data_IF_264508524731
#
_entry.id   IF_264508524731
#
_cell.length_a   1.000
_cell.length_b   1.000
_cell.length_c   1.000
_cell.angle_alpha   90.00
_cell.angle_beta   90.00
_cell.angle_gamma   90.00
#
_symmetry.space_group_name_H-M   'P 1'
#
loop_
_entity.id
_entity.type
_entity.pdbx_description
1 polymer ?
#
# COMPACT_ATOMS: atom_id res chain seq x y z
N UNK A 1 1.86 -19.83 -59.77
CA UNK A 1 0.69 -21.00 -60.27
C UNK A 1 1.02 -21.85 -59.08
N UNK A 2 -0.06 -21.71 -58.32
CA UNK A 2 -0.76 -22.91 -57.43
C UNK A 2 -1.93 -22.47 -56.59
N UNK A 3 -2.80 -23.35 -57.11
CA UNK A 3 -3.85 -23.14 -56.69
C UNK A 3 -4.49 -23.72 -55.55
N UNK A 4 -5.38 -24.32 -54.31
CA UNK A 4 -6.08 -24.73 -53.99
C UNK A 4 -6.35 -24.92 -52.35
N UNK A 5 -6.93 -25.06 -51.45
CA UNK A 5 -8.59 -24.88 -51.89
C UNK A 5 -9.48 -24.98 -50.79
N UNK A 6 -10.93 -24.24 -50.73
CA UNK A 6 -11.42 -24.43 -49.23
C UNK A 6 -11.98 -25.10 -49.18
N UNK A 7 -12.47 -25.82 -48.57
CA UNK A 7 -13.52 -26.91 -48.30
C UNK A 7 -14.00 -26.26 -46.32
N UNK A 8 -15.32 -27.24 -46.25
CA UNK A 8 -16.26 -26.27 -45.64
C UNK A 8 -17.23 -26.75 -44.37
N UNK A 9 -17.89 -25.90 -44.27
CA UNK A 9 -18.57 -26.07 -43.07
C UNK A 9 -19.09 -27.15 -42.35
N UNK A 10 -19.11 -27.54 -40.95
CA UNK A 10 -20.09 -28.48 -40.54
C UNK A 10 -20.51 -28.20 -38.72
N UNK A 11 -22.37 -28.20 -39.64
CA UNK A 11 -23.22 -27.75 -38.67
C UNK A 11 -23.50 -28.63 -37.85
N UNK A 12 -23.39 -28.59 -36.29
CA UNK A 12 -23.96 -29.93 -35.48
C UNK A 12 -25.29 -29.30 -34.81
N UNK A 13 -26.37 -29.59 -35.29
CA UNK A 13 -27.86 -29.64 -34.29
C UNK A 13 -27.16 -30.40 -32.69
N UNK A 14 -27.69 -30.01 -32.11
CA UNK A 14 -27.69 -30.55 -30.52
C UNK A 14 -29.16 -30.11 -30.16
N UNK A 15 -30.04 -31.45 -30.33
CA UNK A 15 -31.18 -31.51 -29.73
C UNK A 15 -31.46 -30.86 -27.85
N UNK A 16 -33.11 -30.36 -28.17
CA UNK A 16 -33.24 -30.44 -26.57
C UNK A 16 -33.95 -31.32 -25.79
N UNK A 17 -33.41 -31.62 -25.06
CA UNK A 17 -34.55 -32.79 -23.68
C UNK A 17 -35.39 -31.86 -23.38
N UNK A 18 -36.30 -31.78 -22.81
CA UNK A 18 -37.69 -31.23 -22.13
C UNK A 18 -37.62 -32.68 -20.99
N UNK A 19 -37.25 -32.39 -19.77
CA UNK A 19 -37.75 -33.17 -18.89
C UNK A 19 -38.99 -32.05 -17.78
N UNK A 20 -40.30 -33.02 -17.89
CA UNK A 20 -41.37 -32.46 -17.28
C UNK A 20 -41.01 -33.18 -15.49
N UNK A 21 -41.31 -32.26 -14.71
CA UNK A 21 -41.30 -33.24 -13.17
C UNK A 21 -42.74 -33.00 -12.91
N UNK A 22 -43.57 -33.98 -12.30
CA UNK A 22 -44.60 -33.62 -11.51
C UNK A 22 -44.78 -33.11 -10.61
N UNK A 23 -45.75 -31.89 -10.43
CA UNK A 23 -46.32 -31.23 -8.94
C UNK A 23 -47.34 -32.57 -8.03
N UNK A 24 -46.75 -32.88 -6.83
CA UNK A 24 -47.16 -32.92 -6.03
C UNK A 24 -47.87 -32.25 -5.05
N UNK A 25 -49.32 -32.09 -5.10
CA UNK A 25 -49.56 -31.05 -3.82
C UNK A 25 -49.77 -32.57 -2.83
N UNK A 26 -49.37 -31.89 -1.08
CA UNK A 26 -49.66 -32.51 -0.16
C UNK A 26 -50.36 -31.63 0.89
N UNK A 27 -51.37 -31.07 0.98
CA UNK A 27 -52.25 -30.09 2.39
C UNK A 27 -51.79 -31.20 3.33
N UNK A 28 -51.33 -30.77 4.20
CA UNK A 28 -51.17 -31.36 5.32
C UNK A 28 -51.48 -30.13 6.77
N UNK A 29 -52.97 -29.76 7.10
CA UNK A 29 -53.36 -28.85 7.84
C UNK A 29 -52.48 -29.16 9.33
N UNK A 30 -51.88 -28.64 10.25
CA UNK A 30 -51.35 -28.37 11.38
C UNK A 30 -51.77 -26.93 12.28
N UNK A 31 -52.58 -27.94 13.34
CA UNK A 31 -53.22 -27.21 14.76
C UNK A 31 -52.37 -26.03 15.08
N UNK A 32 -52.89 -24.36 15.42
CA UNK A 32 -52.36 -23.57 15.62
C UNK A 32 -52.46 -23.96 17.58
N UNK A 33 -51.43 -23.97 17.96
CA UNK A 33 -51.23 -23.67 19.69
C UNK A 33 -50.89 -22.29 19.90
N UNK A 34 -51.40 -22.33 21.06
CA UNK A 34 -51.20 -20.77 21.24
C UNK A 34 -49.96 -20.04 21.65
N UNK A 35 -49.73 -19.08 21.15
CA UNK A 35 -48.17 -18.13 21.13
C UNK A 35 -48.18 -17.91 22.48
N UNK A 36 -46.50 -18.12 23.00
CA UNK A 36 -45.95 -17.48 23.72
C UNK A 36 -45.57 -16.19 23.43
N UNK A 37 -45.68 -15.26 24.41
CA UNK A 37 -44.88 -13.72 24.11
C UNK A 37 -43.45 -14.30 24.25
N UNK A 38 -42.63 -14.15 23.30
CA UNK A 38 -40.87 -14.02 22.73
C UNK A 38 -40.72 -12.76 23.73
N UNK A 39 -39.99 -12.98 25.23
CA UNK A 39 -39.63 -11.44 25.47
C UNK A 39 -38.26 -11.04 24.66
N UNK A 40 -38.28 -9.68 24.55
CA UNK A 40 -37.77 -8.69 23.73
C UNK A 40 -36.59 -9.42 24.13
N UNK A 41 -35.49 -9.69 22.74
CA UNK A 41 -34.19 -9.30 22.74
C UNK A 41 -33.61 -7.85 22.63
N UNK A 42 -33.27 -7.69 23.85
CA UNK A 42 -32.78 -6.33 23.79
C UNK A 42 -31.25 -6.48 22.79
N UNK A 43 -31.91 -5.49 21.45
CA UNK A 43 -30.09 -5.97 20.77
C UNK A 43 -28.95 -5.50 21.26
N UNK A 44 -28.49 -6.44 21.28
CA UNK A 44 -26.87 -6.63 22.13
C UNK A 44 -26.40 -5.27 21.43
N UNK A 45 -26.01 -4.21 22.92
CA UNK A 45 -25.34 -2.92 22.26
C UNK A 45 -24.12 -3.42 22.07
N UNK A 46 -23.43 -3.56 20.99
CA UNK A 46 -22.05 -4.08 20.44
C UNK A 46 -21.70 -2.66 20.75
N UNK A 47 -20.93 -2.50 21.78
CA UNK A 47 -19.81 -1.38 22.19
C UNK A 47 -19.05 -1.13 20.85
N UNK A 48 -19.27 -0.04 20.44
CA UNK A 48 -17.93 0.53 19.46
C UNK A 48 -17.33 0.44 20.04
N UNK A 49 -16.26 -1.00 20.42
CA UNK A 49 -14.73 0.11 20.72
C UNK A 49 -13.95 0.72 19.40
N UNK A 50 -14.02 2.11 19.92
CA UNK A 50 -13.33 3.30 19.05
C UNK A 50 -12.32 2.74 18.42
N UNK A 51 -12.22 2.29 17.06
CA UNK A 51 -11.18 1.64 16.81
C UNK A 51 -9.84 2.83 16.56
N UNK A 52 -8.83 2.66 17.24
CA UNK A 52 -7.78 3.84 17.25
C UNK A 52 -7.30 4.16 15.99
N UNK A 53 -7.35 4.96 15.19
CA UNK A 53 -6.75 5.84 14.38
C UNK A 53 -5.26 5.37 14.20
N UNK A 54 -4.76 5.12 13.05
CA UNK A 54 -3.04 5.36 13.20
C UNK A 54 -2.65 6.76 13.13
N UNK A 55 -1.68 6.88 13.75
CA UNK A 55 -1.25 8.12 14.00
C UNK A 55 -0.28 8.53 12.60
N UNK A 56 -0.23 9.48 12.31
CA UNK A 56 0.28 10.62 11.31
C UNK A 56 1.71 10.86 11.70
N UNK A 57 2.42 10.38 11.12
CA UNK A 57 3.79 10.82 11.28
C UNK A 57 4.72 11.81 10.37
N UNK A 58 5.56 12.79 10.43
CA UNK A 58 6.59 13.01 9.98
C UNK A 58 7.51 13.08 10.55
N UNK A 59 8.01 12.80 11.52
CA UNK A 59 9.13 12.60 12.55
C UNK A 59 8.80 11.91 13.87
N UNK A 60 9.66 10.73 13.85
CA UNK A 60 9.74 9.66 15.10
C UNK A 60 10.18 10.53 15.89
N UNK A 61 9.84 10.70 17.68
CA UNK A 61 10.25 10.83 18.80
C UNK A 61 11.49 10.02 19.30
N UNK A 62 12.72 10.68 19.34
CA UNK A 62 13.74 9.71 19.28
C UNK A 62 14.57 11.16 19.82
N UNK A 63 16.07 10.42 21.11
CA UNK A 63 17.09 11.19 20.92
C UNK A 63 18.61 10.02 20.60
N UNK A 64 17.86 9.58 19.68
CA UNK A 64 19.03 8.52 18.87
C UNK A 64 19.74 9.53 17.54
N UNK A 65 20.43 9.44 17.35
CA UNK A 65 20.75 10.31 16.02
C UNK A 65 21.03 9.64 15.15
N UNK A 66 19.25 9.48 14.23
CA UNK A 66 18.85 8.85 13.50
C UNK A 66 17.88 9.43 12.46
N UNK A 67 17.81 9.34 11.07
CA UNK A 67 17.19 10.14 10.38
C UNK A 67 16.55 8.90 9.45
N UNK A 68 15.22 8.63 9.11
CA UNK A 68 14.45 7.80 7.83
C UNK A 68 14.87 7.99 6.98
N UNK A 69 15.09 6.87 5.79
CA UNK A 69 15.06 7.28 4.56
C UNK A 69 13.80 6.43 3.68
N UNK A 70 12.94 6.94 2.95
CA UNK A 70 11.84 6.69 2.67
C UNK A 70 11.86 6.56 1.21
N UNK A 71 11.73 5.78 0.12
CA UNK A 71 11.66 6.34 -1.53
C UNK A 71 9.89 5.60 -1.58
N UNK A 72 9.43 6.48 -2.33
CA UNK A 72 8.01 6.59 -3.25
C UNK A 72 8.53 5.31 -4.31
N UNK A 73 7.58 5.18 -5.79
CA UNK A 73 8.00 4.57 -6.38
C UNK A 73 8.83 4.51 -7.87
N UNK A 74 9.48 5.75 -7.65
CA UNK A 74 10.91 6.45 -7.71
C UNK A 74 12.22 5.32 -8.10
N UNK A 75 12.17 4.32 -7.09
CA UNK A 75 12.93 3.40 -7.02
C UNK A 75 13.26 2.13 -7.86
N UNK A 76 11.89 2.73 -8.73
CA UNK A 76 12.03 1.15 -10.05
C UNK A 76 12.60 1.36 -10.67
N UNK A 77 13.49 3.06 -11.00
CA UNK A 77 13.98 3.61 -12.48
C UNK A 77 15.30 3.42 -12.04
N UNK A 78 16.03 3.10 -11.19
CA UNK A 78 16.89 2.71 -11.12
C UNK A 78 17.93 1.68 -10.93
N UNK A 79 18.38 0.60 -11.52
CA UNK A 79 18.57 -0.82 -11.89
C UNK A 79 20.43 -0.84 -10.54
N UNK A 80 20.62 0.00 -10.86
CA UNK A 80 21.72 0.06 -9.71
C UNK A 80 21.84 0.32 -7.90
N UNK A 81 20.03 1.31 -8.06
CA UNK A 81 19.59 0.93 -6.55
C UNK A 81 20.00 0.28 -5.82
N UNK A 82 19.86 -1.13 -6.38
CA UNK A 82 19.71 -2.27 -5.16
C UNK A 82 21.17 -2.88 -4.90
N UNK A 83 22.09 -2.36 -5.49
CA UNK A 83 23.59 -2.76 -5.55
C UNK A 83 24.04 -1.22 -4.02
N UNK A 84 23.58 -0.13 -4.26
CA UNK A 84 23.79 1.14 -3.18
C UNK A 84 22.94 0.45 -2.42
N UNK A 85 21.64 -0.14 -2.18
CA UNK A 85 20.96 -0.29 -0.89
C UNK A 85 21.97 -1.55 -0.13
N UNK A 86 22.43 -2.27 -0.72
CA UNK A 86 23.24 -3.66 -0.81
C UNK A 86 25.11 -3.06 0.03
N UNK A 87 25.48 -2.38 -0.99
CA UNK A 87 27.08 -1.47 -0.07
C UNK A 87 26.80 -1.27 1.64
N UNK A 88 25.68 -0.15 1.49
CA UNK A 88 25.43 0.99 2.16
C UNK A 88 25.01 0.46 3.34
N UNK A 89 24.08 -0.95 2.97
CA UNK A 89 23.78 -1.57 3.99
C UNK A 89 22.27 -1.04 4.68
N UNK A 90 21.89 -0.48 3.60
CA UNK A 90 20.80 0.86 3.53
C UNK A 90 19.51 0.43 4.35
N UNK A 91 18.73 1.26 5.07
CA UNK A 91 17.31 0.17 6.17
C UNK A 91 16.58 1.08 4.79
N UNK A 92 16.19 1.36 3.84
CA UNK A 92 15.43 1.71 3.49
C UNK A 92 13.92 1.25 3.54
N UNK A 93 13.38 2.40 3.24
CA UNK A 93 11.59 1.83 3.23
C UNK A 93 11.14 2.35 2.11
N UNK A 94 10.10 1.66 1.38
CA UNK A 94 9.91 1.66 0.22
C UNK A 94 8.23 1.43 0.36
N UNK A 95 7.79 2.82 -0.31
CA UNK A 95 6.18 2.71 -0.10
C UNK A 95 5.91 3.11 -2.09
N UNK A 96 5.31 1.48 -2.07
CA UNK A 96 5.02 1.07 -3.42
C UNK A 96 3.64 1.23 -3.56
N UNK A 97 3.20 1.72 -4.99
CA UNK A 97 1.89 1.82 -5.24
C UNK A 97 2.42 0.46 -6.57
N UNK A 98 0.79 -0.46 -6.93
CA UNK A 98 0.83 -1.61 -7.62
C UNK A 98 0.55 -1.02 -8.99
N UNK A 99 0.08 -0.39 -9.62
CA UNK A 99 0.51 0.09 -11.20
C UNK A 99 1.59 0.64 -11.35
N UNK A 100 2.84 1.00 -10.45
CA UNK A 100 3.81 1.36 -10.64
C UNK A 100 5.04 -0.24 -10.43
N UNK A 101 5.05 -0.79 -9.30
CA UNK A 101 5.29 -1.69 -9.14
C UNK A 101 5.24 -2.82 -10.23
N UNK A 102 3.83 -2.91 -10.51
CA UNK A 102 3.67 -4.20 -11.25
C UNK A 102 4.99 -4.58 -12.13
N UNK A 103 5.18 -3.79 -13.34
CA UNK A 103 6.36 -4.01 -14.52
C UNK A 103 7.71 -4.53 -13.71
N UNK A 104 7.46 -4.38 -12.78
CA UNK A 104 9.29 -4.31 -11.96
C UNK A 104 8.84 -4.56 -10.83
N UNK A 105 8.07 -5.79 -10.13
CA UNK A 105 7.98 -6.29 -9.22
C UNK A 105 9.06 -7.74 -8.89
N UNK A 106 10.10 -7.74 -10.03
CA UNK A 106 11.53 -8.51 -9.62
C UNK A 106 12.38 -7.78 -9.39
N UNK A 107 12.48 -6.36 -9.35
CA UNK A 107 13.65 -5.42 -9.30
C UNK A 107 13.40 -5.10 -7.82
N UNK A 108 11.62 -4.91 -7.12
CA UNK A 108 11.43 -4.68 -5.59
C UNK A 108 11.74 -6.04 -5.02
N UNK A 109 11.70 -6.89 -5.34
CA UNK A 109 11.67 -8.47 -4.80
C UNK A 109 13.82 -8.06 -4.37
N UNK A 110 14.07 -7.74 -5.53
CA UNK A 110 15.86 -8.05 -4.92
C UNK A 110 15.97 -6.68 -4.08
N UNK A 111 15.37 -5.70 -3.97
CA UNK A 111 15.89 -4.23 -2.83
C UNK A 111 15.38 -4.99 -1.55
N UNK A 112 13.88 -5.48 -1.84
CA UNK A 112 13.86 -6.47 -0.57
C UNK A 112 14.80 -7.58 -0.12
N UNK A 113 15.34 -8.24 -0.45
CA UNK A 113 16.16 -9.07 -0.42
C UNK A 113 17.90 -8.66 -0.10
N UNK A 114 17.81 -7.50 -0.05
CA UNK A 114 19.53 -7.02 -0.05
C UNK A 114 18.74 -6.21 1.47
N UNK A 115 17.63 -6.03 1.92
CA UNK A 115 16.93 -5.34 3.41
C UNK A 115 16.10 -3.93 3.04
N UNK A 116 15.58 -4.26 2.02
CA UNK A 116 14.38 -3.00 1.90
C UNK A 116 13.48 -3.20 2.88
N UNK A 117 12.39 -2.44 3.24
CA UNK A 117 11.35 -2.61 3.90
C UNK A 117 9.81 -2.21 2.78
N UNK A 118 8.68 -2.89 2.65
CA UNK A 118 8.59 -2.08 1.44
C UNK A 118 6.84 -2.07 2.43
N UNK A 119 5.89 -1.42 1.78
CA UNK A 119 5.34 -0.51 2.57
C UNK A 119 3.75 -0.02 1.34
N UNK A 120 2.92 0.32 1.76
CA UNK A 120 1.92 0.71 1.03
C UNK A 120 1.59 2.32 1.14
N UNK A 121 1.40 2.31 -0.56
CA UNK A 121 1.82 3.83 -1.01
C UNK A 121 0.10 3.73 -2.04
N UNK A 122 -1.04 3.21 -1.56
CA UNK A 122 -2.20 2.98 -2.42
C UNK A 122 -2.43 1.59 -3.54
N UNK A 123 -3.12 1.26 -4.38
CA UNK A 123 -3.23 0.66 -5.58
C UNK A 123 -3.11 1.36 -6.98
N UNK A 124 -3.31 2.47 -7.35
CA UNK A 124 -3.56 3.18 -8.51
C UNK A 124 -2.92 5.02 -8.22
N UNK A 125 -2.12 4.94 -6.92
CA UNK A 125 -1.64 6.36 -6.84
C UNK A 125 -2.69 7.39 -6.91
N UNK A 126 -3.66 7.10 -6.75
CA UNK A 126 -5.05 8.30 -6.31
C UNK A 126 -4.87 9.21 -4.92
N UNK A 127 -5.09 10.57 -5.21
CA UNK A 127 -5.02 11.09 -4.16
C UNK A 127 -6.58 10.29 -3.56
N UNK A 128 -6.34 10.40 -2.18
CA UNK A 128 -7.31 9.80 -0.84
C UNK A 128 -8.08 10.79 -0.80
N UNK A 129 -7.55 11.89 -0.29
CA UNK A 129 -8.53 12.87 0.12
C UNK A 129 -9.77 13.22 -1.09
N UNK A 130 -10.85 13.52 -0.06
CA UNK A 130 -11.83 13.82 -0.37
C UNK A 130 -12.52 12.56 -1.62
N UNK A 131 -12.02 11.10 -1.94
CA UNK A 131 -12.52 10.10 -2.41
C UNK A 131 -13.64 9.43 -1.16
N UNK A 132 -14.67 8.95 -1.23
CA UNK A 132 -15.70 8.22 -0.87
C UNK A 132 -14.63 7.10 -0.28
N UNK A 133 -15.14 7.04 1.54
CA UNK A 133 -14.32 5.99 2.04
C UNK A 133 -14.10 4.52 1.23
N UNK A 134 -14.99 3.93 0.36
CA UNK A 134 -15.30 2.48 -0.13
C UNK A 134 -13.91 2.85 -1.05
N UNK A 135 -13.79 4.21 -1.72
CA UNK A 135 -13.02 4.13 -2.36
C UNK A 135 -11.33 3.87 -1.88
N UNK A 136 -11.68 4.88 -0.89
CA UNK A 136 -10.25 4.79 -0.09
C UNK A 136 -9.78 3.82 0.44
N UNK A 137 -10.79 2.74 0.97
CA UNK A 137 -10.63 1.38 1.33
C UNK A 137 -10.30 0.65 0.27
N UNK A 138 -10.93 0.96 -0.72
CA UNK A 138 -10.46 -0.21 -1.71
C UNK A 138 -8.81 0.05 -2.51
N UNK A 139 -8.68 1.56 -2.86
CA UNK A 139 -6.88 1.67 -2.74
C UNK A 139 -5.88 1.68 -1.59
N UNK A 140 -6.50 1.30 -0.62
CA UNK A 140 -5.19 1.16 0.84
C UNK A 140 -5.61 -0.78 1.18
N UNK A 141 -6.44 -1.11 1.34
CA UNK A 141 -6.87 -3.04 0.76
C UNK A 141 -6.26 -3.46 0.21
N UNK A 142 -6.70 -2.78 -1.58
CA UNK A 142 -6.00 -3.31 -2.95
C UNK A 142 -4.76 -3.75 -2.73
N UNK A 143 -3.98 -2.59 -2.41
CA UNK A 143 -2.46 -2.66 -2.18
C UNK A 143 -1.96 -2.94 -0.82
N UNK A 144 -2.05 -3.89 0.04
CA UNK A 144 -1.95 -5.01 1.11
C UNK A 144 -2.30 -5.90 0.38
N UNK A 145 -3.59 -6.55 -0.25
CA UNK A 145 -3.66 -7.95 -1.32
C UNK A 145 -2.17 -7.95 -2.34
N UNK A 146 -1.77 -6.75 -2.86
CA UNK A 146 -1.23 -7.06 -3.75
C UNK A 146 0.17 -7.54 -3.08
N UNK A 147 0.66 -6.58 -1.99
CA UNK A 147 1.65 -6.88 -1.24
C UNK A 147 2.42 -8.29 -1.13
N UNK A 148 0.79 -8.48 0.05
CA UNK A 148 0.70 -10.15 0.23
C UNK A 148 1.24 -10.85 -0.78
N UNK A 149 0.52 -10.93 -2.40
CA UNK A 149 0.28 -11.57 -2.86
C UNK A 149 1.66 -11.92 -3.56
N UNK A 150 2.20 -10.41 -3.70
CA UNK A 150 3.45 -10.65 -4.73
C UNK A 150 5.31 -10.50 -3.92
N UNK A 151 4.81 -10.20 -2.86
CA UNK A 151 6.18 -10.11 -1.95
C UNK A 151 5.97 -11.01 -0.19
N UNK A 152 4.94 -11.42 -0.49
CA UNK A 152 4.31 -12.52 1.26
C UNK A 152 4.58 -11.12 2.11
N UNK A 153 4.20 -9.69 1.96
CA UNK A 153 4.45 -8.86 3.15
C UNK A 153 3.20 -8.32 3.30
N UNK A 154 3.23 -7.58 4.73
CA UNK A 154 1.58 -7.58 4.82
C UNK A 154 2.32 -6.20 5.74
N UNK A 155 2.11 -4.84 4.67
CA UNK A 155 2.64 -3.42 5.35
C UNK A 155 2.04 -3.28 6.81
N UNK A 156 2.92 -2.51 7.13
CA UNK A 156 2.02 -1.77 8.76
C UNK A 156 2.16 0.07 8.27
N UNK A 157 2.90 0.14 7.44
CA UNK A 157 3.21 1.74 6.85
C UNK A 157 2.12 1.82 5.89
N UNK A 158 1.42 3.20 5.85
CA UNK A 158 0.67 3.84 4.62
C UNK A 158 1.39 5.11 4.38
N UNK A 159 1.66 5.37 3.35
CA UNK A 159 2.04 6.81 2.79
C UNK A 159 0.92 7.25 1.75
N UNK A 160 0.08 8.24 1.91
CA UNK A 160 -1.11 8.45 0.98
C UNK A 160 -0.20 9.17 -0.53
N UNK A 161 -0.67 9.38 -1.47
CA UNK A 161 0.04 9.94 -2.44
C UNK A 161 -0.25 11.59 -2.31
N UNK A 162 0.83 12.05 -2.64
CA UNK A 162 1.28 13.53 -2.08
C UNK A 162 0.97 13.95 -0.96
N UNK A 163 1.32 12.95 0.08
CA UNK A 163 1.24 13.67 1.46
C UNK A 163 -0.53 13.76 1.70
N UNK A 164 -1.58 13.68 1.08
CA UNK A 164 -2.76 14.11 1.41
C UNK A 164 -3.81 13.25 1.70
N UNK A 165 -4.70 13.20 3.08
CA UNK A 165 -5.41 12.26 3.69
C UNK A 165 -6.23 13.04 4.35
N UNK A 166 -7.28 12.51 4.56
CA UNK A 166 -8.92 12.93 5.59
C UNK A 166 -9.09 11.91 6.99
N UNK A 167 -10.00 12.44 7.43
CA UNK A 167 -10.28 11.37 8.49
C UNK A 167 -10.96 9.68 7.75
N UNK A 168 -11.25 10.07 6.74
CA UNK A 168 -11.90 8.66 6.18
C UNK A 168 -10.40 7.94 6.00
N UNK A 169 -9.34 8.12 5.10
CA UNK A 169 -8.17 7.66 5.33
C UNK A 169 -7.64 7.05 6.48
N UNK A 170 -7.72 7.79 7.28
CA UNK A 170 -7.28 7.27 8.62
C UNK A 170 -7.85 5.89 9.15
N UNK A 171 -9.18 5.99 9.07
CA UNK A 171 -10.38 4.98 8.68
C UNK A 171 -10.00 3.84 8.16
N UNK A 172 -9.55 3.59 7.03
CA UNK A 172 -9.87 3.20 5.95
C UNK A 172 -8.21 2.37 6.11
N UNK A 173 -7.42 3.11 6.42
CA UNK A 173 -6.10 2.52 6.84
C UNK A 173 -5.85 1.63 8.53
N UNK A 174 -6.83 1.86 9.23
CA UNK A 174 -6.75 1.04 10.17
C UNK A 174 -7.74 -0.34 9.68
N UNK A 175 -8.43 -0.02 8.97
CA UNK A 175 -9.80 -1.32 8.80
C UNK A 175 -8.33 -2.22 7.73
N UNK A 176 -7.97 -1.53 7.11
CA UNK A 176 -6.84 -2.43 6.16
C UNK A 176 -5.29 -2.71 7.16
N UNK A 177 -5.70 -2.87 8.19
CA UNK A 177 -4.23 -2.59 8.80
C UNK A 177 -2.81 -2.34 9.49
N UNK A 178 -3.34 -0.97 8.68
CA UNK A 178 -2.15 -0.01 8.95
C UNK A 178 -2.29 0.63 10.21
N UNK A 179 -1.32 0.69 10.78
CA UNK A 179 -0.46 1.21 11.99
C UNK A 179 -0.18 2.75 12.16
N UNK A 180 0.61 3.21 11.09
CA UNK A 180 1.05 4.51 10.91
C UNK A 180 1.09 4.96 9.68
N UNK A 181 0.15 6.32 9.12
CA UNK A 181 0.16 7.07 8.14
C UNK A 181 1.90 8.03 8.22
N UNK A 182 2.29 8.04 7.20
CA UNK A 182 3.71 8.20 7.07
C UNK A 182 3.73 9.53 6.65
N UNK A 183 4.30 11.04 6.59
CA UNK A 183 4.83 11.81 5.88
C UNK A 183 6.02 12.06 5.98
N UNK A 184 6.63 13.10 5.68
CA UNK A 184 8.24 13.62 5.53
C UNK A 184 8.30 15.13 6.31
N UNK A 185 9.70 15.36 7.26
CA UNK A 185 9.82 16.32 7.14
C UNK A 185 10.42 17.15 6.44
N UNK A 186 11.55 16.63 5.44
CA UNK A 186 12.23 16.72 4.49
C UNK A 186 11.76 15.82 3.10
N UNK A 187 12.38 16.47 2.54
CA UNK A 187 12.54 15.67 1.34
C UNK A 187 13.58 15.91 0.04
N UNK A 188 14.20 15.44 -0.78
CA UNK A 188 15.55 15.59 -1.55
C UNK A 188 14.58 15.44 -2.80
N UNK A 189 15.08 16.37 -3.77
CA UNK A 189 14.48 16.49 -4.96
C UNK A 189 15.64 15.73 -6.08
N UNK A 190 14.79 15.97 -7.16
CA UNK A 190 15.33 15.04 -8.49
C UNK A 190 16.64 16.25 -8.57
N UNK A 191 16.76 17.49 -8.13
CA UNK A 191 17.71 18.24 -8.43
C UNK A 191 19.09 18.12 -7.30
N UNK A 192 18.41 16.95 -6.15
CA UNK A 192 19.30 16.64 -5.43
C UNK A 192 19.91 17.78 -3.84
N UNK A 193 18.39 18.88 -4.02
CA UNK A 193 18.49 19.55 -2.68
C UNK A 193 17.17 19.06 -1.72
N UNK A 194 17.97 19.51 -0.63
CA UNK A 194 16.88 19.10 0.49
C UNK A 194 15.66 20.27 0.81
N UNK A 195 14.57 19.98 0.44
CA UNK A 195 13.34 20.67 0.91
C UNK A 195 12.93 20.22 2.68
N UNK A 196 12.54 21.06 3.58
CA UNK A 196 11.79 20.74 4.69
C UNK A 196 10.41 21.64 4.80
N UNK A 197 9.71 20.87 5.58
CA UNK A 197 8.08 21.50 5.95
C UNK A 197 8.18 22.52 7.02
N UNK A 198 9.14 22.20 7.52
CA UNK A 198 9.22 23.14 8.59
C UNK A 198 10.47 22.98 9.42
N UNK A 199 11.13 24.13 10.60
CA UNK A 199 12.10 24.22 11.60
C UNK A 199 13.12 24.86 10.45
N UNK A 200 14.16 24.56 11.24
CA UNK A 200 15.78 25.26 10.31
C UNK A 200 16.01 24.11 9.35
N UNK A 201 16.68 24.42 8.71
CA UNK A 201 16.96 23.86 7.26
C UNK A 201 18.14 22.93 7.08
N UNK A 202 18.18 21.74 8.06
CA UNK A 202 19.23 21.09 8.53
C UNK A 202 18.37 19.57 8.84
N UNK A 203 18.80 18.67 9.24
CA UNK A 203 18.15 17.27 9.72
C UNK A 203 18.12 16.81 10.96
N UNK A 204 17.64 16.40 11.84
CA UNK A 204 17.26 16.34 13.30
C UNK A 204 17.03 15.08 13.35
N UNK A 205 17.61 14.39 14.64
CA UNK A 205 17.31 13.21 14.97
C UNK A 205 15.47 12.66 15.05
N UNK A 206 15.46 11.97 13.65
CA UNK A 206 13.93 11.49 14.27
C UNK A 206 12.99 11.98 12.80
N UNK A 207 13.86 12.68 12.25
CA UNK A 207 13.09 13.27 10.31
C UNK A 207 12.81 11.89 9.41
N UNK A 208 11.71 12.26 9.16
CA UNK A 208 11.78 11.43 7.82
C UNK A 208 11.91 11.92 7.05
N UNK A 209 12.78 11.84 5.88
CA UNK A 209 13.03 12.16 4.38
C UNK A 209 12.84 11.28 3.63
N UNK A 210 11.90 12.06 2.77
CA UNK A 210 10.95 11.67 1.34
C UNK A 210 12.58 12.08 0.16
N UNK A 211 12.48 10.98 -0.63
CA UNK A 211 13.77 11.03 -1.97
C UNK A 211 12.27 11.00 -3.11
N UNK A 212 12.93 11.70 -3.58
CA UNK A 212 11.67 12.23 -4.94
C UNK A 212 10.10 11.47 -4.53
N UNK A 213 9.46 11.91 -3.78
CA UNK A 213 8.15 11.65 -3.13
C UNK A 213 6.74 11.63 -4.28
N UNK A 214 7.23 12.85 -4.95
CA UNK A 214 6.20 13.11 -6.30
C UNK A 214 6.62 13.09 -7.62
N UNK A 215 7.98 12.78 -7.93
CA UNK A 215 8.66 12.71 -9.38
C UNK A 215 9.27 11.61 -9.72
N UNK A 216 9.04 10.40 -10.48
CA UNK A 216 9.27 8.95 -10.66
C UNK A 216 10.91 9.43 -11.66
N UNK A 217 11.28 10.28 -11.82
CA UNK A 217 11.91 10.32 -12.60
C UNK A 217 12.96 9.28 -12.88
N UNK A 218 13.48 9.17 -11.61
CA UNK A 218 14.40 7.81 -11.14
C UNK A 218 15.98 8.10 -11.32
N UNK A 219 16.26 9.04 -12.34
CA UNK A 219 17.76 9.08 -12.90
C UNK A 219 18.78 9.82 -12.27
N UNK A 220 19.47 9.04 -12.11
CA UNK A 220 20.33 9.52 -10.82
C UNK A 220 20.06 9.42 -9.95
N UNK A 221 18.69 8.39 -9.23
CA UNK A 221 19.04 8.03 -7.56
C UNK A 221 19.98 7.93 -7.06
N UNK A 222 21.09 6.61 -7.02
CA UNK A 222 21.73 6.42 -6.15
C UNK A 222 23.06 7.25 -6.06
N UNK A 223 22.99 8.51 -7.52
CA UNK A 223 23.98 9.48 -6.73
C UNK A 223 23.47 10.15 -5.78
N UNK A 224 22.11 10.12 -6.13
CA UNK A 224 21.54 11.27 -5.35
C UNK A 224 21.38 11.08 -3.77
N UNK A 225 21.33 9.59 -3.85
CA UNK A 225 21.45 8.80 -2.31
C UNK A 225 22.78 9.09 -1.49
N UNK A 226 23.51 9.01 -2.34
CA UNK A 226 25.03 8.55 -2.45
C UNK A 226 25.80 9.97 -1.39
N UNK A 227 25.22 10.97 -2.13
CA UNK A 227 25.32 12.43 -1.15
C UNK A 227 24.50 12.70 -0.50
N UNK A 228 23.19 12.29 -0.36
CA UNK A 228 22.39 12.38 1.41
C UNK A 228 23.11 11.82 1.92
N UNK A 229 23.31 10.34 2.03
CA UNK A 229 24.15 9.70 2.91
C UNK A 229 25.02 10.69 3.61
N UNK A 230 26.52 11.46 2.47
CA UNK A 230 27.14 12.03 3.05
C UNK A 230 27.02 13.38 3.85
N UNK A 231 26.10 13.76 3.27
CA UNK A 231 25.09 14.83 4.30
C UNK A 231 25.05 14.34 5.30
N UNK A 232 24.14 13.77 5.63
CA UNK A 232 23.85 12.57 7.32
C UNK A 232 24.67 12.19 7.99
N UNK A 233 25.89 11.80 7.07
CA UNK A 233 27.28 11.76 8.20
C UNK A 233 27.65 12.70 8.56
N UNK A 234 28.01 13.62 8.21
CA UNK A 234 28.66 15.13 7.95
C UNK A 234 27.80 15.89 9.23
N UNK A 235 26.49 15.34 9.33
CA UNK A 235 25.86 16.12 10.44
C UNK A 235 25.56 15.21 12.02
N UNK A 236 26.39 14.38 11.76
CA UNK A 236 26.31 13.46 12.76
C UNK A 236 25.23 12.45 12.98
N UNK A 237 24.81 12.03 11.72
CA UNK A 237 23.23 11.69 12.28
C UNK A 237 23.85 9.56 11.09
N UNK A 238 22.98 9.14 11.37
CA UNK A 238 22.74 7.86 10.92
C UNK A 238 21.51 7.55 9.90
N UNK A 239 21.28 6.83 8.88
CA UNK A 239 20.20 5.90 8.49
C UNK A 239 19.30 4.77 9.61
N UNK A 240 18.55 4.75 10.06
CA UNK A 240 18.15 3.93 10.93
C UNK A 240 16.65 3.17 10.14
N UNK A 241 15.87 2.24 10.48
CA UNK A 241 14.81 1.27 10.31
C UNK A 241 14.24 1.58 10.68
N UNK A 242 13.00 2.80 9.97
CA UNK A 242 11.64 3.04 10.10
C UNK A 242 10.66 2.35 10.91
N UNK A 243 10.46 1.19 10.61
CA UNK A 243 9.74 -0.27 11.07
C UNK A 243 10.26 -0.38 12.65
N UNK A 244 11.41 -0.06 13.20
CA UNK A 244 11.93 -0.46 14.48
C UNK A 244 11.28 0.88 15.62
N UNK A 245 11.10 1.90 14.96
CA UNK A 245 10.29 2.97 15.69
C UNK A 245 8.89 3.45 15.64
N UNK A 246 8.14 2.62 14.81
CA UNK A 246 6.65 2.92 14.49
C UNK A 246 5.80 1.45 14.73
#
# INVERSE_FOLDING_TARGET
>A
MRRGRLRPAGSALAALVVLAVPLLTGCAARSEGPARPHAGAEPARGGERGQRLPPVVDHVPTTDPVVFLTFDDSAERDPHFADLVREHRLPATLFLTDTVAGPAYGHFARLRAVGASIQNHTLDHRSLRGLPYAGQRAEICGQQTKLKSRFGVRAHLLRPPYGTYDTATLRAAADCGITAVVLWRAALGDDGALTYTRGDHRLHPGDIVAVDPDHPTGTGLSARTEALLETIEEQGLRVGRLGDYL
#
